data_IF_783623806143
#
_entry.id   IF_783623806143
#
_cell.length_a   1.000
_cell.length_b   1.000
_cell.length_c   1.000
_cell.angle_alpha   90.00
_cell.angle_beta   90.00
_cell.angle_gamma   90.00
#
_symmetry.space_group_name_H-M   'P 1'
#
loop_
_entity.id
_entity.type
_entity.pdbx_description
1 polymer ?
#
# COMPACT_ATOMS: atom_id res chain seq x y z
N UNK A 1 21.73 -25.14 65.38
CA UNK A 1 21.82 -26.25 63.97
C UNK A 1 20.90 -27.34 64.37
N UNK A 2 19.89 -26.99 63.89
CA UNK A 2 18.83 -28.12 63.94
C UNK A 2 18.71 -29.68 63.57
N UNK A 3 18.98 -30.57 64.52
CA UNK A 3 19.53 -31.96 63.91
C UNK A 3 18.26 -32.49 62.79
N UNK A 4 18.69 -32.29 61.61
CA UNK A 4 17.51 -33.22 61.01
C UNK A 4 17.29 -34.67 61.41
N UNK A 5 15.58 -34.75 61.66
CA UNK A 5 15.65 -36.24 62.03
C UNK A 5 16.06 -37.58 60.94
N UNK A 6 16.79 -38.76 61.03
CA UNK A 6 16.86 -39.72 60.49
C UNK A 6 15.14 -40.21 59.72
N UNK A 7 14.21 -39.70 59.74
CA UNK A 7 12.84 -40.01 59.34
C UNK A 7 12.95 -39.49 58.29
N UNK A 8 12.89 -38.09 58.24
CA UNK A 8 13.45 -37.20 57.39
C UNK A 8 14.04 -37.34 56.08
N UNK A 9 15.44 -37.60 56.35
CA UNK A 9 15.91 -38.15 55.87
C UNK A 9 15.88 -39.10 54.74
N UNK A 10 15.23 -40.17 55.45
CA UNK A 10 14.69 -41.65 54.33
C UNK A 10 13.22 -41.29 53.53
N UNK A 11 12.79 -40.50 53.85
CA UNK A 11 11.42 -39.82 53.23
C UNK A 11 12.26 -39.16 52.46
N UNK A 12 12.78 -37.95 52.45
CA UNK A 12 13.71 -37.39 51.11
C UNK A 12 14.38 -38.24 50.11
N UNK A 13 14.79 -39.09 50.43
CA UNK A 13 15.53 -40.47 49.66
C UNK A 13 14.63 -40.74 49.11
N UNK A 14 13.48 -41.81 49.44
CA UNK A 14 12.89 -42.22 48.75
C UNK A 14 11.83 -41.33 47.89
N UNK A 15 11.28 -39.93 48.18
CA UNK A 15 10.80 -39.14 47.15
C UNK A 15 11.87 -38.75 45.98
N UNK A 16 13.21 -38.56 45.99
CA UNK A 16 14.01 -38.05 45.23
C UNK A 16 14.28 -39.66 44.09
N UNK A 17 14.06 -40.65 45.18
CA UNK A 17 14.58 -41.94 44.31
C UNK A 17 13.37 -42.34 43.26
N UNK A 18 11.69 -42.18 43.94
CA UNK A 18 10.62 -42.35 43.48
C UNK A 18 10.67 -41.30 41.88
N UNK A 19 11.02 -39.84 42.06
CA UNK A 19 11.48 -38.80 40.94
C UNK A 19 12.38 -38.79 40.00
N UNK A 20 13.81 -39.48 40.73
CA UNK A 20 14.31 -40.34 39.48
C UNK A 20 13.82 -41.57 38.77
N UNK A 21 13.05 -42.51 39.46
CA UNK A 21 12.70 -43.75 38.64
C UNK A 21 11.61 -42.97 37.79
N UNK A 22 10.41 -41.96 38.05
CA UNK A 22 9.76 -41.81 37.11
C UNK A 22 10.14 -40.77 36.27
N UNK A 23 11.36 -39.84 36.37
CA UNK A 23 12.35 -39.31 35.33
C UNK A 23 12.82 -40.62 34.38
N UNK A 24 13.28 -41.69 34.28
CA UNK A 24 13.59 -43.21 33.94
C UNK A 24 12.65 -43.50 33.12
N UNK A 25 11.19 -43.73 33.96
CA UNK A 25 10.56 -44.54 32.79
C UNK A 25 9.83 -42.92 32.21
N UNK A 26 9.78 -41.92 32.41
CA UNK A 26 9.56 -40.72 31.36
C UNK A 26 10.30 -40.38 29.99
N UNK A 27 11.52 -40.86 30.19
CA UNK A 27 12.69 -41.30 29.57
C UNK A 27 12.97 -42.28 28.43
N UNK A 28 11.89 -43.62 28.95
CA UNK A 28 11.88 -44.98 28.14
C UNK A 28 10.90 -44.12 27.56
N UNK A 29 9.78 -43.75 27.84
CA UNK A 29 8.15 -43.88 27.15
C UNK A 29 9.11 -42.94 25.84
N UNK A 30 9.76 -41.29 26.39
CA UNK A 30 9.88 -40.82 25.04
C UNK A 30 11.23 -41.19 24.05
N UNK A 31 11.72 -42.46 24.51
CA UNK A 31 12.58 -43.34 23.56
C UNK A 31 12.35 -44.18 22.78
N UNK A 32 10.70 -44.27 23.30
CA UNK A 32 10.22 -45.74 22.34
C UNK A 32 10.16 -45.66 21.13
N UNK A 33 9.22 -43.75 20.55
CA UNK A 33 8.86 -43.47 19.34
C UNK A 33 10.54 -42.78 18.39
N UNK A 34 11.15 -42.29 18.72
CA UNK A 34 12.10 -41.63 18.17
C UNK A 34 13.58 -42.71 17.82
N UNK A 35 13.80 -43.54 19.16
CA UNK A 35 15.37 -44.15 19.02
C UNK A 35 15.55 -45.79 18.33
N UNK A 36 13.81 -45.73 18.51
CA UNK A 36 14.23 -46.97 17.46
C UNK A 36 14.43 -46.78 16.07
N UNK A 37 14.01 -46.34 15.21
CA UNK A 37 14.51 -45.64 13.90
C UNK A 37 15.90 -45.48 13.92
N UNK A 38 16.22 -44.51 15.36
CA UNK A 38 17.85 -44.51 14.48
C UNK A 38 18.84 -45.57 14.92
N UNK A 39 18.53 -46.46 15.96
CA UNK A 39 19.11 -47.56 16.19
C UNK A 39 19.11 -48.93 14.94
N UNK A 40 17.95 -49.05 14.87
CA UNK A 40 17.72 -49.92 13.04
C UNK A 40 18.66 -49.76 12.76
N UNK A 41 19.07 -48.13 12.06
CA UNK A 41 20.23 -47.92 11.40
C UNK A 41 21.81 -48.38 11.31
N UNK A 42 22.05 -48.39 12.49
CA UNK A 42 23.49 -48.57 13.12
C UNK A 42 23.93 -50.06 13.10
N UNK A 43 22.86 -50.91 13.37
CA UNK A 43 23.41 -52.54 13.60
C UNK A 43 23.26 -53.02 12.41
N UNK A 44 24.25 -53.33 11.79
CA UNK A 44 24.15 -54.27 10.59
C UNK A 44 23.61 -55.61 11.00
N UNK A 45 22.45 -55.88 11.03
CA UNK A 45 21.09 -56.67 11.67
C UNK A 45 21.81 -58.19 10.65
N UNK A 46 22.72 -58.92 10.42
CA UNK A 46 23.52 -59.70 9.96
C UNK A 46 24.32 -59.70 8.32
N UNK A 47 25.28 -60.43 8.15
CA UNK A 47 25.83 -60.34 7.06
C UNK A 47 25.63 -61.17 6.31
N UNK A 48 24.16 -61.64 5.91
CA UNK A 48 23.80 -62.71 4.93
C UNK A 48 22.38 -62.04 4.29
N UNK A 49 21.92 -60.66 4.67
CA UNK A 49 20.89 -60.50 4.18
C UNK A 49 19.59 -60.85 4.30
N UNK A 50 18.16 -60.99 4.27
CA UNK A 50 16.79 -61.11 4.91
C UNK A 50 16.91 -62.52 3.76
N UNK A 51 16.50 -63.50 4.45
CA UNK A 51 15.97 -65.07 3.78
C UNK A 51 14.79 -65.10 4.03
N UNK A 52 13.53 -64.53 2.69
CA UNK A 52 11.93 -65.25 3.01
C UNK A 52 12.04 -66.30 2.66
N UNK A 53 11.27 -67.47 3.41
CA UNK A 53 11.41 -68.84 3.37
C UNK A 53 9.90 -68.84 2.96
N UNK A 54 9.80 -69.50 1.94
CA UNK A 54 8.22 -70.74 1.44
C UNK A 54 7.41 -69.20 0.60
N UNK A 55 7.54 -68.25 0.25
CA UNK A 55 7.06 -67.20 -0.93
C UNK A 55 7.74 -66.47 -1.38
N UNK A 56 6.77 -66.27 -2.31
CA UNK A 56 7.34 -65.18 -3.58
C UNK A 56 7.67 -64.26 -2.92
N UNK A 57 9.07 -63.34 -3.24
CA UNK A 57 9.38 -62.51 -2.99
C UNK A 57 8.33 -61.20 -3.67
N UNK A 58 7.14 -60.24 -3.06
CA UNK A 58 6.31 -59.07 -3.38
C UNK A 58 6.54 -58.04 -3.53
N UNK A 59 6.33 -56.76 -3.90
CA UNK A 59 7.34 -55.40 -3.75
C UNK A 59 6.45 -54.96 -2.47
N UNK A 60 5.70 -55.64 -1.89
CA UNK A 60 5.32 -55.18 -0.46
C UNK A 60 6.43 -55.80 0.64
N UNK A 61 6.48 -57.60 0.46
CA UNK A 61 7.64 -57.91 0.87
C UNK A 61 9.07 -57.35 1.03
N UNK A 62 9.72 -57.14 -0.11
CA UNK A 62 10.73 -55.93 -0.50
C UNK A 62 10.64 -54.91 0.11
N UNK A 63 9.50 -54.21 0.07
CA UNK A 63 9.66 -52.68 0.91
C UNK A 63 9.48 -52.88 2.46
N UNK A 64 9.19 -53.94 2.95
CA UNK A 64 9.14 -54.20 3.89
C UNK A 64 10.46 -54.45 5.31
N UNK A 65 11.94 -55.76 3.56
CA UNK A 65 12.70 -55.90 4.57
C UNK A 65 13.73 -55.39 3.87
N UNK A 66 13.71 -55.03 2.85
CA UNK A 66 14.61 -54.58 2.21
C UNK A 66 14.20 -52.75 1.09
N UNK A 67 14.05 -51.71 2.01
CA UNK A 67 13.39 -50.81 1.11
C UNK A 67 14.46 -50.21 -0.06
N UNK A 68 15.59 -50.30 0.36
CA UNK A 68 16.57 -49.50 -0.23
C UNK A 68 16.72 -50.50 -1.72
N UNK A 69 16.03 -51.95 -2.06
CA UNK A 69 16.43 -52.49 -3.43
C UNK A 69 15.06 -51.74 -4.17
N UNK A 70 14.04 -51.02 -3.38
CA UNK A 70 13.59 -50.24 -4.37
C UNK A 70 13.30 -49.06 -5.11
N UNK A 71 13.97 -48.68 -5.54
CA UNK A 71 13.77 -47.67 -6.77
C UNK A 71 12.47 -46.83 -6.65
N UNK A 72 12.00 -45.29 -5.77
CA UNK A 72 11.34 -45.00 -6.31
C UNK A 72 11.57 -44.46 -7.49
N UNK A 73 10.11 -43.99 -8.28
CA UNK A 73 10.14 -43.01 -9.41
C UNK A 73 10.25 -41.89 -8.98
N UNK A 74 11.08 -40.92 -9.35
CA UNK A 74 11.38 -39.63 -8.65
C UNK A 74 11.05 -38.89 -10.35
N UNK A 75 10.40 -38.16 -10.21
CA UNK A 75 10.20 -36.91 -11.37
C UNK A 75 10.89 -36.33 -11.71
N UNK A 76 11.93 -36.27 -12.58
CA UNK A 76 13.44 -35.57 -12.41
C UNK A 76 12.85 -33.88 -12.78
N UNK A 77 11.29 -33.69 -13.05
CA UNK A 77 10.81 -32.43 -13.07
C UNK A 77 10.61 -31.43 -12.05
N UNK A 78 11.38 -30.43 -11.70
CA UNK A 78 11.04 -29.51 -10.70
C UNK A 78 10.16 -28.34 -10.70
N UNK A 79 8.92 -28.62 -10.55
CA UNK A 79 8.12 -27.57 -11.00
C UNK A 79 7.79 -26.61 -9.87
N UNK A 80 9.13 -25.44 -10.65
CA UNK A 80 8.85 -24.43 -10.24
C UNK A 80 7.96 -23.00 -9.89
N UNK A 81 7.56 -23.12 -9.01
CA UNK A 81 6.42 -22.57 -8.69
C UNK A 81 6.53 -21.18 -8.81
N UNK A 82 6.11 -20.01 -9.97
CA UNK A 82 7.04 -18.77 -9.74
C UNK A 82 5.70 -18.12 -8.90
N UNK A 83 6.43 -16.98 -8.40
CA UNK A 83 5.28 -16.08 -7.72
C UNK A 83 4.39 -15.20 -8.62
N UNK A 84 3.37 -15.10 -8.13
CA UNK A 84 2.72 -14.00 -8.60
C UNK A 84 2.98 -12.78 -9.51
N UNK A 85 2.63 -12.20 -10.58
CA UNK A 85 2.74 -10.41 -10.75
C UNK A 85 3.14 -10.09 -9.91
N UNK A 86 4.27 -8.95 -10.30
CA UNK A 86 5.03 -8.03 -9.59
C UNK A 86 4.30 -6.64 -10.35
N UNK A 87 3.25 -6.50 -10.65
CA UNK A 87 2.68 -5.47 -11.30
C UNK A 87 3.46 -3.91 -11.17
N UNK A 88 3.44 -3.17 -10.00
CA UNK A 88 4.10 -2.28 -10.17
C UNK A 88 5.85 -2.29 -10.33
N UNK A 89 6.26 -3.54 -10.10
CA UNK A 89 7.94 -3.54 -10.82
C UNK A 89 7.89 -3.49 -12.27
N UNK A 90 6.64 -4.39 -12.82
CA UNK A 90 6.27 -4.37 -14.60
C UNK A 90 5.89 -3.07 -14.92
N UNK A 91 5.28 -2.41 -14.28
CA UNK A 91 4.67 -0.89 -14.50
C UNK A 91 5.58 0.09 -14.67
N UNK A 92 6.58 -0.01 -13.35
CA UNK A 92 7.48 0.93 -13.08
C UNK A 92 9.23 0.35 -14.53
N UNK A 93 9.37 -0.89 -14.82
CA UNK A 93 10.27 -1.19 -15.72
C UNK A 93 9.69 -0.18 -17.13
N UNK A 94 8.84 -0.41 -17.57
CA UNK A 94 8.04 -0.02 -18.77
C UNK A 94 8.34 1.94 -18.69
N UNK A 95 8.21 2.48 -17.99
CA UNK A 95 8.67 3.87 -17.66
C UNK A 95 9.86 3.96 -17.79
N UNK A 96 10.37 3.21 -16.92
CA UNK A 96 12.39 3.06 -16.75
C UNK A 96 12.24 3.95 -15.46
N UNK A 97 13.75 3.12 -14.61
CA UNK A 97 14.02 3.95 -13.53
C UNK A 97 15.15 5.24 -13.44
N UNK A 98 14.70 6.46 -12.80
CA UNK A 98 15.11 7.27 -12.59
C UNK A 98 16.46 7.03 -11.67
N UNK A 99 17.90 7.27 -12.07
CA UNK A 99 18.50 7.53 -11.51
C UNK A 99 18.91 8.43 -10.46
N UNK A 100 19.37 7.93 -9.11
CA UNK A 100 19.08 8.97 -8.07
C UNK A 100 20.43 9.08 -7.82
N UNK A 101 21.09 10.20 -7.73
CA UNK A 101 22.41 10.48 -6.93
C UNK A 101 22.46 10.63 -5.37
N UNK A 102 21.52 9.96 -4.27
CA UNK A 102 21.56 9.85 -3.28
C UNK A 102 20.61 8.69 -3.06
N UNK A 103 20.60 8.39 -1.63
CA UNK A 103 19.70 7.76 -0.99
C UNK A 103 18.36 8.45 -0.24
N UNK A 104 18.50 9.36 -0.35
CA UNK A 104 17.12 10.43 -0.44
C UNK A 104 17.15 11.02 -1.81
N UNK A 105 15.83 10.98 -1.94
CA UNK A 105 15.14 11.52 -3.72
C UNK A 105 13.63 12.52 -2.90
N UNK A 106 14.40 13.70 -2.78
CA UNK A 106 13.71 15.01 -3.08
C UNK A 106 12.37 15.05 -4.13
N UNK A 107 11.64 15.19 -4.32
CA UNK A 107 10.70 15.86 -5.21
C UNK A 107 9.54 17.04 -4.80
N UNK A 108 9.20 17.60 -6.18
CA UNK A 108 8.42 18.98 -5.69
C UNK A 108 7.42 18.86 -6.75
N UNK A 109 5.75 19.10 -5.94
CA UNK A 109 5.16 18.87 -6.34
C UNK A 109 4.25 20.78 -6.75
N UNK A 110 4.25 20.64 -7.36
CA UNK A 110 2.75 22.45 -7.71
C UNK A 110 1.63 21.62 -7.61
N UNK A 111 0.77 22.30 -6.79
CA UNK A 111 -0.50 22.34 -7.03
C UNK A 111 -1.07 23.36 -7.21
N UNK A 112 -2.08 23.51 -7.64
CA UNK A 112 -3.48 24.13 -8.02
C UNK A 112 -3.78 24.97 -6.48
N UNK A 113 -3.83 26.56 -6.63
CA UNK A 113 -4.70 26.66 -5.35
C UNK A 113 -6.03 25.99 -5.32
N UNK A 114 -6.30 25.60 -4.21
CA UNK A 114 -7.78 25.18 -3.59
C UNK A 114 -9.07 25.53 -4.29
N UNK A 115 -9.98 25.36 -5.05
CA UNK A 115 -10.95 26.04 -5.96
C UNK A 115 -11.94 26.13 -4.71
N UNK A 116 -12.08 25.03 -3.54
CA UNK A 116 -13.28 25.43 -2.47
C UNK A 116 -12.50 25.64 -1.29
N UNK A 117 -13.38 26.39 -0.58
CA UNK A 117 -13.52 26.74 1.29
C UNK A 117 -14.46 26.13 1.57
N UNK A 118 -13.88 26.24 2.99
CA UNK A 118 -15.59 25.92 3.79
C UNK A 118 -15.54 27.25 5.06
N UNK A 119 -16.46 27.22 5.38
CA UNK A 119 -16.92 28.71 6.51
C UNK A 119 -16.38 27.75 7.69
N UNK A 120 -16.08 28.36 8.49
CA UNK A 120 -15.51 27.95 9.95
C UNK A 120 -16.59 28.38 11.22
N UNK A 121 -17.02 29.49 10.94
CA UNK A 121 -17.82 29.76 11.67
C UNK A 121 -19.34 30.50 11.36
N UNK A 122 -20.29 29.92 11.54
CA UNK A 122 -21.80 30.77 11.20
C UNK A 122 -21.96 31.76 11.51
N UNK A 123 -22.33 32.41 10.13
CA UNK A 123 -22.80 33.54 10.08
C UNK A 123 -24.01 33.49 10.38
N UNK A 124 -24.82 34.70 10.85
CA UNK A 124 -26.39 34.66 11.34
C UNK A 124 -26.51 36.10 10.68
N UNK A 125 -28.11 36.29 9.91
CA UNK A 125 -28.22 37.46 9.63
C UNK A 125 -29.02 38.49 10.33
N UNK A 126 -28.68 40.05 10.31
CA UNK A 126 -29.36 40.71 11.28
C UNK A 126 -31.11 40.69 10.97
N UNK A 127 -31.65 40.81 12.11
CA UNK A 127 -33.30 40.79 12.04
C UNK A 127 -33.39 42.71 11.59
N UNK A 128 -35.06 42.83 10.56
CA UNK A 128 -35.17 44.03 10.52
C UNK A 128 -35.08 45.23 11.28
N UNK A 129 -34.95 45.48 12.66
CA UNK A 129 -34.96 46.27 13.48
C UNK A 129 -33.14 46.65 14.21
N UNK A 130 -32.43 45.46 13.85
CA UNK A 130 -30.90 45.60 13.85
C UNK A 130 -29.92 45.81 12.52
N UNK A 131 -30.54 45.90 11.36
CA UNK A 131 -30.07 45.67 9.98
C UNK A 131 -29.23 47.04 10.31
N UNK A 132 -28.35 47.67 9.73
CA UNK A 132 -27.98 49.20 8.73
C UNK A 132 -27.21 48.48 8.01
N UNK A 133 -26.35 49.57 6.95
CA UNK A 133 -25.49 49.60 5.99
C UNK A 133 -23.99 48.89 6.10
N UNK A 134 -23.94 48.58 7.55
CA UNK A 134 -22.89 47.63 7.40
C UNK A 134 -22.69 45.97 7.23
N UNK A 135 -24.20 45.86 7.57
CA UNK A 135 -24.23 44.54 7.25
C UNK A 135 -24.74 44.10 5.37
N UNK A 136 -24.46 44.99 4.98
CA UNK A 136 -24.02 44.63 3.46
C UNK A 136 -22.43 44.13 3.22
N UNK A 137 -21.49 44.63 4.09
CA UNK A 137 -20.09 43.80 4.09
C UNK A 137 -19.71 42.99 5.63
N UNK A 138 -19.82 41.66 5.46
CA UNK A 138 -19.28 41.36 6.22
C UNK A 138 -18.03 40.14 6.60
N UNK A 139 -17.35 40.33 7.46
CA UNK A 139 -16.36 39.41 7.87
C UNK A 139 -16.68 37.97 8.30
N UNK A 140 -15.78 37.05 7.65
CA UNK A 140 -16.29 35.81 7.55
C UNK A 140 -14.89 34.95 7.49
N UNK A 141 -15.04 33.90 8.08
CA UNK A 141 -13.64 32.74 8.24
C UNK A 141 -13.86 31.83 7.52
N UNK A 142 -12.80 31.41 6.98
CA UNK A 142 -12.53 30.18 6.40
C UNK A 142 -11.67 29.41 6.62
N UNK A 143 -11.33 27.88 6.58
CA UNK A 143 -10.67 26.85 6.59
C UNK A 143 -9.38 27.53 5.51
N UNK A 144 -9.44 27.96 4.60
CA UNK A 144 -7.80 27.72 4.30
C UNK A 144 -8.19 29.64 3.33
N UNK A 145 -7.60 30.51 3.84
CA UNK A 145 -7.52 32.07 4.04
C UNK A 145 -7.12 32.32 2.45
N UNK A 146 -5.65 31.39 2.23
CA UNK A 146 -4.84 31.04 1.72
C UNK A 146 -4.67 30.88 -0.42
N UNK A 147 -5.64 30.55 -0.07
CA UNK A 147 -6.93 30.13 -1.52
C UNK A 147 -7.71 31.24 -1.98
N UNK A 148 -7.44 32.41 -1.19
CA UNK A 148 -8.64 33.40 -1.72
C UNK A 148 -7.81 34.66 -1.68
N UNK A 149 -8.05 35.37 -2.70
CA UNK A 149 -7.55 36.95 -2.25
C UNK A 149 -8.85 38.06 -2.67
N UNK A 150 -8.09 38.91 -2.21
CA UNK A 150 -9.31 40.16 -2.77
C UNK A 150 -9.41 40.67 -4.07
N UNK A 151 -10.71 40.50 -4.37
CA UNK A 151 -11.51 41.02 -5.58
C UNK A 151 -11.96 39.32 -6.31
N UNK A 152 -11.83 38.44 -5.41
CA UNK A 152 -12.22 36.86 -5.67
C UNK A 152 -13.73 36.96 -5.74
N UNK A 153 -14.20 36.05 -6.08
CA UNK A 153 -16.08 35.96 -6.24
C UNK A 153 -16.11 34.59 -5.55
N UNK A 154 -16.90 34.15 -4.98
CA UNK A 154 -17.24 33.18 -4.50
C UNK A 154 -18.72 32.47 -4.34
N UNK A 155 -19.15 31.56 -4.72
CA UNK A 155 -20.21 31.04 -5.04
C UNK A 155 -20.46 29.69 -3.64
N UNK A 156 -21.38 30.30 -2.86
CA UNK A 156 -21.82 29.47 -2.23
C UNK A 156 -22.35 28.06 -2.49
N UNK A 157 -22.88 27.25 -1.99
CA UNK A 157 -22.96 25.67 -2.82
C UNK A 157 -24.40 25.55 -2.45
N UNK A 158 -24.76 25.53 -1.05
CA UNK A 158 -26.09 25.82 -0.35
C UNK A 158 -27.05 26.53 -0.10
N UNK A 159 -26.80 27.80 -0.48
CA UNK A 159 -27.49 28.97 -0.48
C UNK A 159 -27.71 29.81 -1.27
N UNK A 160 -29.40 30.04 -1.58
CA UNK A 160 -29.56 30.19 -2.57
C UNK A 160 -29.56 32.19 -2.55
N UNK A 161 -29.23 32.83 -3.76
CA UNK A 161 -29.08 34.41 -4.09
C UNK A 161 -30.68 34.39 -4.40
N UNK A 162 -30.24 35.99 -4.46
CA UNK A 162 -31.79 37.17 -4.43
C UNK A 162 -32.02 37.71 -5.76
N UNK A 163 -33.20 38.48 -6.01
CA UNK A 163 -33.45 38.90 -6.91
C UNK A 163 -32.74 40.26 -6.74
N UNK A 164 -33.16 41.39 -7.97
CA UNK A 164 -31.90 42.95 -7.57
C UNK A 164 -32.97 43.71 -6.71
N UNK A 165 -34.45 42.84 -6.73
CA UNK A 165 -34.84 43.76 -5.41
C UNK A 165 -34.54 43.65 -3.89
N UNK A 166 -33.99 42.07 -3.92
CA UNK A 166 -33.59 40.97 -2.79
C UNK A 166 -34.48 40.97 -1.88
N UNK A 167 -36.30 40.87 -2.35
CA UNK A 167 -37.15 40.29 -1.63
C UNK A 167 -37.36 38.67 -2.24
N UNK A 168 -37.06 38.41 -3.55
CA UNK A 168 -37.46 36.68 -3.89
C UNK A 168 -36.02 36.07 -4.36
N UNK A 169 -36.17 34.97 -3.81
CA UNK A 169 -35.35 33.92 -3.42
C UNK A 169 -34.86 33.55 -5.00
N UNK A 170 -33.55 33.64 -5.42
CA UNK A 170 -33.86 32.86 -6.63
C UNK A 170 -33.15 31.52 -6.96
N UNK A 171 -32.90 31.08 -8.16
CA UNK A 171 -32.93 29.34 -8.11
C UNK A 171 -31.53 29.98 -8.38
N UNK A 172 -30.56 30.80 -8.59
CA UNK A 172 -29.42 31.58 -8.39
C UNK A 172 -28.73 31.10 -6.95
N UNK A 173 -27.68 30.59 -7.30
CA UNK A 173 -26.72 30.73 -5.67
C UNK A 173 -26.42 31.75 -5.36
N UNK A 174 -26.11 32.12 -4.05
CA UNK A 174 -25.57 33.47 -3.49
C UNK A 174 -23.84 33.37 -4.36
N UNK A 175 -23.79 34.56 -4.18
CA UNK A 175 -22.41 35.18 -5.02
C UNK A 175 -22.32 36.52 -3.65
N UNK A 176 -20.46 36.14 -3.29
CA UNK A 176 -19.79 36.77 -2.32
C UNK A 176 -18.34 37.26 -2.83
N UNK A 177 -18.64 38.76 -2.88
CA UNK A 177 -17.56 38.94 -3.80
C UNK A 177 -16.58 40.00 -2.47
N UNK A 178 -14.94 39.35 -2.56
CA UNK A 178 -14.21 39.72 -1.43
C UNK A 178 -13.68 40.92 -1.07
N UNK A 179 -13.95 41.90 -0.60
CA UNK A 179 -13.24 43.32 -0.61
C UNK A 179 -12.24 43.13 -0.23
N UNK A 180 -12.32 42.88 1.46
CA UNK A 180 -10.52 42.61 1.85
C UNK A 180 -10.00 42.01 2.76
N UNK A 181 -8.74 41.25 2.68
CA UNK A 181 -8.46 40.39 3.57
C UNK A 181 -7.66 40.76 4.53
N UNK A 182 -7.87 40.42 6.03
CA UNK A 182 -6.52 40.19 6.78
C UNK A 182 -5.99 39.47 6.69
N UNK A 183 -4.44 39.63 6.62
CA UNK A 183 -3.44 38.77 6.43
C UNK A 183 -2.98 38.34 7.50
N UNK A 184 -3.39 38.72 8.95
CA UNK A 184 -3.00 38.60 10.24
C UNK A 184 -4.09 37.24 10.96
N UNK A 185 -5.21 37.66 10.22
CA UNK A 185 -6.06 36.34 11.11
C UNK A 185 -7.19 35.96 10.47
N UNK A 186 -6.92 35.80 8.88
CA UNK A 186 -7.76 35.34 7.95
C UNK A 186 -8.83 35.41 7.77
N UNK A 187 -9.20 36.66 8.23
CA UNK A 187 -11.02 37.10 7.92
C UNK A 187 -10.88 37.61 6.91
N UNK A 188 -12.01 37.58 6.13
CA UNK A 188 -12.12 37.65 4.91
C UNK A 188 -13.78 38.56 4.53
N UNK A 189 -13.50 40.51 4.20
CA UNK A 189 -14.32 40.77 4.42
C UNK A 189 -15.38 40.71 2.87
N UNK A 190 -16.31 40.49 3.12
CA UNK A 190 -16.87 40.08 1.65
C UNK A 190 -18.30 40.62 1.44
N UNK A 191 -18.59 41.22 0.54
CA UNK A 191 -20.06 42.24 -0.30
C UNK A 191 -21.29 41.12 -0.47
N UNK A 192 -22.09 41.08 -0.39
CA UNK A 192 -22.97 39.81 -0.94
C UNK A 192 -23.34 40.88 -2.66
N UNK A 193 -23.12 39.93 -4.09
CA UNK A 193 -23.62 40.54 -5.11
C UNK A 193 -25.06 40.59 -5.40
N UNK A 194 -25.78 39.02 -5.28
CA UNK A 194 -26.96 38.67 -5.20
C UNK A 194 -27.89 38.78 -4.05
N UNK A 195 -27.51 40.04 -2.60
CA UNK A 195 -27.67 39.61 -1.33
C UNK A 195 -29.69 39.69 -1.21
N UNK A 196 -29.70 39.35 0.19
CA UNK A 196 -31.24 39.75 0.54
C UNK A 196 -31.28 41.11 1.24
N UNK A 197 -32.63 41.45 1.00
CA UNK A 197 -33.60 42.50 1.45
C UNK A 197 -33.85 42.60 2.92
N UNK A 198 -33.21 43.28 3.70
CA UNK A 198 -33.41 43.29 5.17
C UNK A 198 -34.32 44.57 5.69
N UNK A 199 -35.51 44.87 6.11
CA UNK A 199 -36.28 45.63 6.20
C UNK A 199 -36.10 46.78 5.38
N UNK A 200 -34.81 47.94 5.41
CA UNK A 200 -35.26 48.94 4.36
C UNK A 200 -33.16 48.94 3.08
N UNK A 201 -32.45 47.80 4.35
CA UNK A 201 -31.14 47.51 3.48
C UNK A 201 -31.08 46.51 2.32
N UNK A 202 -30.80 46.86 0.93
CA UNK A 202 -30.60 46.02 0.25
C UNK A 202 -28.91 45.12 0.32
N UNK A 203 -29.06 44.01 -0.48
CA UNK A 203 -27.75 43.70 -0.24
C UNK A 203 -26.92 43.13 1.02
N UNK A 204 -27.97 42.60 1.86
CA UNK A 204 -27.17 42.11 3.04
C UNK A 204 -27.10 40.26 2.45
N UNK A 205 -25.78 39.41 3.53
CA UNK A 205 -25.66 38.52 3.26
C UNK A 205 -26.91 37.65 4.22
N UNK A 206 -27.44 36.64 4.18
CA UNK A 206 -28.06 35.97 4.54
C UNK A 206 -27.65 35.08 4.97
N UNK A 207 -28.01 34.34 6.50
CA UNK A 207 -27.50 33.61 7.37
C UNK A 207 -26.38 31.86 6.21
N UNK A 208 -25.66 32.02 6.93
CA UNK A 208 -24.64 31.11 6.33
C UNK A 208 -23.95 29.77 7.30
N UNK A 209 -24.54 28.72 7.08
CA UNK A 209 -24.41 27.79 7.97
C UNK A 209 -22.82 27.37 8.26
N UNK A 210 -22.27 26.97 9.58
CA UNK A 210 -20.78 26.30 9.32
C UNK A 210 -20.59 25.18 8.16
N UNK A 211 -19.52 24.88 8.06
CA UNK A 211 -19.41 23.54 7.16
C UNK A 211 -19.74 24.22 5.23
N UNK A 212 -20.60 25.09 5.01
CA UNK A 212 -20.89 25.59 3.85
C UNK A 212 -19.55 25.96 3.22
N UNK A 213 -19.91 25.56 1.75
CA UNK A 213 -18.58 25.32 0.58
C UNK A 213 -18.74 26.65 -0.01
N UNK A 214 -17.66 26.95 -0.16
CA UNK A 214 -17.81 28.34 -1.44
C UNK A 214 -16.86 27.53 -2.55
N UNK A 215 -17.43 27.93 -3.61
CA UNK A 215 -16.37 27.88 -5.00
C UNK A 215 -15.91 28.91 -5.18
N UNK A 216 -14.67 29.03 -5.36
CA UNK A 216 -13.55 30.37 -5.96
C UNK A 216 -14.09 30.50 -7.73
N UNK A 217 -14.60 31.16 -7.89
CA UNK A 217 -14.94 31.87 -9.45
C UNK A 217 -13.99 32.47 -10.17
N UNK A 218 -13.40 33.61 -9.65
CA UNK A 218 -12.49 34.14 -10.30
C UNK A 218 -12.76 35.64 -9.94
N UNK A 219 -11.72 36.42 -10.42
CA UNK A 219 -11.45 37.95 -9.86
C UNK A 219 -12.02 38.59 -11.02
N UNK A 220 -13.14 39.67 -10.04
CA UNK A 220 -13.55 40.89 -10.94
C UNK A 220 -12.96 41.57 -10.71
N UNK A 221 -11.91 42.27 -11.26
CA UNK A 221 -10.96 44.21 -11.12
C UNK A 221 -11.58 44.99 -11.53
N UNK A 222 -11.40 45.97 -11.50
CA UNK A 222 -11.88 47.30 -11.74
C UNK A 222 -11.35 47.95 -12.70
N UNK A 223 -12.01 48.53 -13.80
CA UNK A 223 -11.16 49.27 -15.02
C UNK A 223 -9.97 50.24 -14.89
N UNK A 224 -10.17 51.02 -13.81
CA UNK A 224 -8.80 51.03 -13.59
C UNK A 224 -7.77 50.66 -12.77
N UNK A 225 -8.04 49.31 -12.17
CA UNK A 225 -6.98 48.69 -11.36
C UNK A 225 -6.01 48.14 -12.31
N UNK A 226 -4.53 48.51 -11.97
CA UNK A 226 -3.73 48.32 -12.68
C UNK A 226 -2.39 47.37 -12.15
N UNK A 227 -3.08 46.58 -10.71
CA UNK A 227 -2.23 45.87 -10.32
C UNK A 227 -3.79 44.96 -9.66
N UNK A 228 -3.56 43.46 -9.54
CA UNK A 228 -4.43 42.67 -9.20
C UNK A 228 -3.34 41.87 -8.01
N UNK A 229 -3.99 41.06 -6.76
CA UNK A 229 -3.36 40.46 -6.25
C UNK A 229 -2.44 39.22 -6.80
N UNK A 230 -1.47 39.06 -6.24
CA UNK A 230 -0.34 38.61 -7.25
C UNK A 230 -0.69 36.44 -6.70
N UNK A 231 -0.65 35.71 -7.99
CA UNK A 231 -0.81 34.42 -7.82
C UNK A 231 0.82 33.70 -7.20
N UNK A 232 0.61 33.08 -6.60
CA UNK A 232 1.51 32.53 -5.91
C UNK A 232 1.28 31.33 -5.76
N UNK A 233 2.03 29.93 -5.92
CA UNK A 233 2.20 28.66 -5.88
C UNK A 233 3.95 28.35 -5.71
N UNK A 234 3.96 27.83 -4.71
CA UNK A 234 4.92 27.39 -4.40
C UNK A 234 5.51 26.46 -4.55
N UNK A 235 6.40 25.14 -5.19
CA UNK A 235 6.64 24.03 -4.61
C UNK A 235 6.57 23.27 -3.44
N UNK A 236 5.73 22.34 -3.52
CA UNK A 236 5.75 21.94 -1.99
C UNK A 236 6.69 20.46 -2.13
N UNK A 237 8.09 20.30 -1.19
CA UNK A 237 8.85 19.43 -1.43
C UNK A 237 8.48 17.89 -0.42
N UNK A 238 8.43 16.57 -1.09
CA UNK A 238 8.22 15.40 -0.50
C UNK A 238 9.01 14.86 -0.59
N UNK A 239 9.36 13.89 -0.13
CA UNK A 239 10.96 13.02 0.25
C UNK A 239 10.49 11.44 0.65
N UNK A 240 11.34 10.90 -0.40
CA UNK A 240 11.68 9.38 -0.39
C UNK A 240 12.78 8.79 0.04
N UNK A 241 12.76 7.64 0.83
CA UNK A 241 14.37 6.93 1.47
C UNK A 241 14.10 5.86 0.36
N UNK A 242 16.12 5.66 -0.27
CA UNK A 242 15.96 4.11 -1.05
C UNK A 242 16.21 3.42 -0.20
N UNK A 243 15.35 1.89 0.08
CA UNK A 243 15.83 0.61 0.60
C UNK A 243 16.84 0.52 -0.23
N UNK A 244 18.17 -0.33 0.79
CA UNK A 244 19.01 -1.53 0.02
C UNK A 244 18.31 -2.55 0.38
N UNK A 245 17.72 -3.06 -0.89
CA UNK A 245 17.81 -4.92 -1.06
C UNK A 245 18.66 -5.15 -1.41
N UNK A 246 18.73 -6.75 -0.48
CA UNK A 246 20.16 -7.61 -0.75
C UNK A 246 19.36 -8.87 -0.68
N UNK A 247 19.82 -9.63 -1.32
CA UNK A 247 19.80 -11.75 -1.49
C UNK A 247 21.22 -12.20 -1.37
N UNK A 248 21.59 -13.25 -0.99
CA UNK A 248 22.54 -13.62 -1.03
C UNK A 248 22.23 -15.16 -1.26
N UNK A 249 22.69 -15.99 -1.96
CA UNK A 249 22.96 -17.64 -2.31
C UNK A 249 24.05 -18.01 -2.34
N UNK A 250 24.32 -19.25 -1.52
CA UNK A 250 25.75 -19.61 -1.40
C UNK A 250 25.59 -21.04 -1.73
N UNK A 251 26.44 -21.78 -2.79
CA UNK A 251 26.27 -23.14 -2.68
C UNK A 251 28.20 -23.63 -2.52
N UNK A 252 28.13 -25.01 -1.48
CA UNK A 252 29.36 -25.30 -1.43
C UNK A 252 29.85 -26.20 -2.93
N UNK A 253 31.43 -26.49 -2.67
CA UNK A 253 31.89 -27.09 -3.59
C UNK A 253 31.47 -28.51 -3.76
N UNK A 254 31.33 -29.07 -2.93
CA UNK A 254 31.03 -30.56 -2.38
C UNK A 254 29.91 -31.14 -3.05
N UNK A 255 28.31 -29.91 -2.95
CA UNK A 255 27.28 -29.87 -3.28
C UNK A 255 26.85 -29.62 -5.21
N UNK A 256 28.00 -29.40 -5.50
CA UNK A 256 27.76 -29.18 -7.00
C UNK A 256 28.88 -30.31 -7.67
N UNK A 257 29.43 -31.07 -7.24
CA UNK A 257 29.92 -31.88 -7.62
C UNK A 257 29.50 -33.43 -7.22
N UNK A 258 28.19 -33.50 -5.97
CA UNK A 258 27.41 -34.61 -5.68
C UNK A 258 26.50 -34.56 -6.91
N UNK A 259 26.77 -36.21 -7.05
CA UNK A 259 25.50 -36.66 -7.98
C UNK A 259 23.87 -36.54 -6.98
N UNK A 260 23.21 -35.54 -7.62
CA UNK A 260 21.93 -35.23 -7.17
C UNK A 260 21.00 -36.80 -8.46
N UNK A 261 19.90 -36.63 -7.46
CA UNK A 261 18.63 -37.55 -8.10
C UNK A 261 17.78 -36.94 -8.94
N UNK A 262 17.61 -35.20 -8.68
CA UNK A 262 16.98 -34.39 -9.48
C UNK A 262 17.97 -33.17 -9.70
N UNK A 263 17.88 -32.87 -11.03
CA UNK A 263 18.67 -31.45 -11.80
C UNK A 263 18.30 -30.35 -11.11
N UNK A 264 18.89 -29.66 -10.10
CA UNK A 264 18.77 -29.02 -9.08
C UNK A 264 19.95 -27.85 -9.18
N UNK A 265 20.21 -26.59 -10.19
CA UNK A 265 21.27 -26.01 -10.59
C UNK A 265 21.35 -24.70 -10.05
N UNK A 266 22.44 -24.43 -9.65
CA UNK A 266 23.00 -23.22 -8.64
C UNK A 266 22.20 -21.68 -9.44
N UNK A 267 21.92 -21.98 -10.94
CA UNK A 267 21.17 -21.03 -11.92
C UNK A 267 19.62 -21.37 -11.53
N UNK A 268 19.00 -22.00 -10.84
CA UNK A 268 17.67 -22.68 -10.76
C UNK A 268 17.52 -21.46 -9.19
N UNK A 269 18.48 -21.65 -8.36
CA UNK A 269 18.43 -21.42 -6.99
C UNK A 269 18.32 -19.48 -7.11
N UNK A 270 18.96 -19.31 -8.39
CA UNK A 270 19.59 -17.66 -8.55
C UNK A 270 18.02 -17.51 -9.40
N UNK A 271 17.40 -17.98 -10.12
CA UNK A 271 15.98 -17.87 -10.66
C UNK A 271 15.38 -17.38 -9.19
N UNK A 272 14.93 -18.24 -8.51
CA UNK A 272 14.11 -18.23 -7.23
C UNK A 272 14.33 -17.35 -6.63
N UNK A 273 15.38 -17.04 -6.37
CA UNK A 273 16.07 -15.85 -5.35
C UNK A 273 15.54 -14.36 -5.94
N UNK A 274 15.74 -14.81 -7.45
CA UNK A 274 15.27 -13.47 -8.09
C UNK A 274 14.25 -13.25 -7.95
N UNK A 275 13.19 -13.98 -7.89
CA UNK A 275 12.04 -13.66 -7.91
C UNK A 275 11.36 -12.98 -6.48
N UNK A 276 11.67 -13.65 -5.39
CA UNK A 276 11.64 -13.65 -3.99
C UNK A 276 11.87 -12.02 -3.98
N UNK A 277 13.42 -11.78 -4.38
CA UNK A 277 13.95 -10.63 -4.13
C UNK A 277 12.53 -9.38 -4.62
N UNK A 278 12.31 -9.56 -5.81
CA UNK A 278 11.12 -8.87 -6.46
C UNK A 278 10.13 -8.60 -5.33
N UNK A 279 9.65 -10.04 -4.98
CA UNK A 279 8.21 -10.05 -4.50
C UNK A 279 8.58 -8.80 -2.92
N UNK A 280 9.39 -9.24 -2.46
CA UNK A 280 9.55 -8.27 -0.88
C UNK A 280 10.17 -7.05 -1.62
N UNK A 281 10.59 -6.73 -2.51
CA UNK A 281 10.50 -5.14 -3.25
C UNK A 281 9.43 -4.22 -3.13
N UNK A 282 8.21 -4.97 -3.96
CA UNK A 282 6.70 -5.20 -4.46
C UNK A 282 6.13 -4.91 -3.39
N UNK A 283 6.27 -5.24 -2.47
CA UNK A 283 5.41 -5.89 -0.36
C UNK A 283 6.57 -3.96 -0.22
N UNK A 284 7.38 -4.08 -0.48
CA UNK A 284 7.82 -2.99 0.82
C UNK A 284 7.44 -1.35 -0.24
N UNK A 285 7.65 -1.84 -1.73
CA UNK A 285 7.05 -0.36 -2.76
C UNK A 285 5.79 0.00 -2.39
N UNK A 286 4.76 -1.33 -1.87
CA UNK A 286 3.40 -0.92 -1.63
C UNK A 286 3.12 -0.46 -0.42
N UNK A 287 3.35 -1.06 0.90
CA UNK A 287 2.74 -0.79 2.13
C UNK A 287 3.97 -0.10 3.56
N UNK A 288 5.38 -0.67 2.37
CA UNK A 288 6.61 0.16 2.87
C UNK A 288 6.23 1.37 4.12
N UNK A 289 6.62 1.84 5.50
CA UNK A 289 6.92 2.68 6.02
C UNK A 289 7.92 3.71 6.17
N UNK A 290 8.05 4.71 5.42
CA UNK A 290 9.15 5.74 5.26
C UNK A 290 9.90 5.64 6.75
N UNK A 291 10.96 5.51 7.28
CA UNK A 291 12.02 5.59 8.52
C UNK A 291 13.33 5.41 8.17
N UNK A 292 14.26 6.00 9.00
CA UNK A 292 15.37 5.49 9.16
C UNK A 292 15.55 4.80 10.44
N UNK A 293 16.20 4.23 10.78
CA UNK A 293 16.38 3.23 11.84
C UNK A 293 17.77 2.90 12.31
N UNK A 294 17.94 3.18 13.32
CA UNK A 294 20.16 3.02 13.33
C UNK A 294 19.93 1.80 14.03
N UNK A 295 20.48 0.92 13.21
CA UNK A 295 21.70 -0.55 13.70
C UNK A 295 22.07 -0.54 14.52
N UNK A 296 22.27 -0.58 15.68
CA UNK A 296 23.48 -0.58 17.03
C UNK A 296 24.07 -1.84 17.15
N UNK A 297 24.12 -2.96 16.24
CA UNK A 297 24.74 -3.55 16.04
C UNK A 297 25.78 -3.47 14.40
N UNK A 298 25.07 -3.19 13.35
CA UNK A 298 26.39 -2.79 12.14
C UNK A 298 26.54 -1.42 12.42
N UNK A 299 26.27 -0.26 13.69
CA UNK A 299 26.36 0.81 13.61
C UNK A 299 26.32 1.75 12.68
N UNK A 300 25.10 1.40 12.15
CA UNK A 300 24.73 2.47 10.63
C UNK A 300 23.18 2.79 10.69
N UNK A 301 22.82 3.65 10.10
CA UNK A 301 21.41 4.19 9.47
C UNK A 301 21.22 2.72 8.72
N UNK A 302 19.66 2.69 8.84
CA UNK A 302 19.23 1.48 7.43
C UNK A 302 17.64 2.41 7.42
N UNK A 303 17.69 2.58 6.12
CA UNK A 303 16.70 3.65 5.15
C UNK A 303 15.64 2.78 4.93
N UNK A 304 14.29 3.21 5.04
CA UNK A 304 13.40 1.98 4.80
C UNK A 304 12.48 2.90 3.42
N UNK A 305 12.05 2.55 2.73
CA UNK A 305 11.17 2.85 1.50
C UNK A 305 9.83 3.39 2.46
N UNK A 306 8.98 4.63 1.86
CA UNK A 306 7.70 4.68 2.10
C UNK A 306 6.86 4.22 0.14
N UNK A 307 6.13 3.56 1.49
CA UNK A 307 5.38 2.59 0.41
C UNK A 307 4.35 3.67 -0.41
N UNK A 308 3.45 3.46 -1.61
CA UNK A 308 3.12 4.19 -2.60
C UNK A 308 1.43 4.40 -1.69
N UNK A 309 1.20 3.03 -0.93
CA UNK A 309 -0.28 3.23 0.07
C UNK A 309 -0.28 4.73 0.58
N UNK A 310 0.95 4.92 1.50
CA UNK A 310 0.74 6.34 2.61
C UNK A 310 0.89 7.40 1.49
N UNK A 311 1.53 7.63 0.27
CA UNK A 311 1.59 8.04 -0.49
C UNK A 311 0.23 8.99 -1.51
N UNK A 312 -0.68 8.26 -0.88
CA UNK A 312 -1.68 8.66 -2.06
C UNK A 312 -2.46 9.26 -1.41
N UNK A 313 -3.50 10.47 -2.12
CA UNK A 313 -4.00 11.46 -1.16
C UNK A 313 -5.38 11.78 -1.05
N UNK A 314 -6.04 10.59 -1.54
CA UNK A 314 -7.47 10.68 -1.57
C UNK A 314 -7.92 8.74 -0.93
N UNK A 315 -8.93 8.77 -0.04
CA UNK A 315 -9.06 8.24 0.58
C UNK A 315 -10.80 7.58 -0.20
N UNK A 316 -10.85 6.61 -0.37
CA UNK A 316 -12.49 6.15 -0.19
C UNK A 316 -12.62 5.00 0.04
N UNK A 317 -13.81 4.93 1.16
CA UNK A 317 -14.31 3.64 2.01
C UNK A 317 -15.31 2.72 1.88
N UNK A 318 -15.42 1.99 1.99
CA UNK A 318 -17.33 1.32 1.22
C UNK A 318 -16.99 0.04 3.22
N UNK A 319 -18.04 -0.40 2.88
CA UNK A 319 -18.11 -1.03 4.01
C UNK A 319 -18.62 -2.27 3.22
N UNK A 320 -17.90 -3.55 3.85
CA UNK A 320 -17.41 -4.94 3.78
C UNK A 320 -18.71 -5.72 3.63
N UNK A 321 -20.01 -5.30 4.49
CA UNK A 321 -20.88 -6.05 4.90
C UNK A 321 -21.80 -6.24 3.59
N UNK A 322 -21.80 -4.97 3.22
CA UNK A 322 -22.99 -4.72 2.55
C UNK A 322 -22.60 -5.08 0.82
N UNK A 323 -23.48 -5.70 0.31
CA UNK A 323 -23.10 -5.74 -1.11
C UNK A 323 -22.58 -4.68 -2.22
N UNK A 324 -21.67 -4.91 -2.80
CA UNK A 324 -20.86 -3.97 -3.47
C UNK A 324 -22.02 -3.61 -4.74
N UNK A 325 -22.50 -2.27 -4.94
CA UNK A 325 -23.92 -2.07 -5.93
C UNK A 325 -23.04 -0.88 -6.96
N UNK A 326 -23.63 -1.01 -8.69
CA UNK A 326 -23.62 -0.58 -8.97
C UNK A 326 -23.33 1.29 -8.90
N UNK A 327 -24.28 1.51 -7.85
CA UNK A 327 -23.95 3.09 -7.40
C UNK A 327 -22.39 3.19 -6.73
N UNK A 328 -22.13 2.52 -5.67
CA UNK A 328 -20.61 2.19 -5.47
C UNK A 328 -19.79 2.66 -6.49
N UNK A 329 -20.00 1.89 -7.56
CA UNK A 329 -18.88 1.56 -8.21
C UNK A 329 -18.85 3.38 -9.27
N UNK A 330 -19.62 3.65 -9.47
CA UNK A 330 -20.41 4.83 -9.85
C UNK A 330 -19.15 5.94 -8.81
N UNK A 331 -19.69 5.97 -8.29
CA UNK A 331 -19.13 6.97 -6.68
C UNK A 331 -17.37 6.75 -6.67
N UNK A 332 -16.99 5.36 -6.43
CA UNK A 332 -15.51 5.10 -6.94
C UNK A 332 -15.23 5.77 -8.19
N UNK A 333 -15.34 5.39 -9.50
CA UNK A 333 -15.19 5.82 -10.43
C UNK A 333 -15.23 7.74 -10.19
N UNK A 334 -16.27 8.35 -10.12
CA UNK A 334 -16.35 10.11 -9.64
C UNK A 334 -15.33 10.13 -8.84
N UNK A 335 -14.89 9.64 -7.88
CA UNK A 335 -13.65 10.28 -6.83
C UNK A 335 -12.59 9.85 -7.35
N UNK A 336 -12.52 8.86 -8.11
CA UNK A 336 -11.11 8.66 -9.19
C UNK A 336 -10.53 9.63 -10.04
N UNK A 337 -11.73 9.80 -10.36
CA UNK A 337 -11.49 10.74 -11.78
C UNK A 337 -11.93 12.43 -12.11
N UNK A 338 -12.19 12.82 -10.33
CA UNK A 338 -13.20 13.90 -10.68
C UNK A 338 -11.93 14.92 -9.36
N UNK A 339 -11.63 16.50 -9.38
CA UNK A 339 -11.22 16.96 -8.21
C UNK A 339 -9.36 17.43 -8.53
N UNK A 340 -9.05 17.60 -9.38
CA UNK A 340 -7.54 17.32 -9.90
C UNK A 340 -6.94 16.30 -9.95
N UNK A 341 -7.48 14.93 -10.63
CA UNK A 341 -7.36 13.84 -10.43
C UNK A 341 -6.77 13.51 -11.80
N UNK A 342 -5.73 14.11 -12.37
CA UNK A 342 -4.44 14.09 -13.24
C UNK A 342 -5.42 13.26 -14.10
N UNK A 343 -5.06 11.60 -14.82
CA UNK A 343 -4.97 11.50 -16.06
C UNK A 343 -6.21 10.87 -16.26
N UNK A 344 -7.37 10.72 -16.89
CA UNK A 344 -8.26 9.89 -17.12
C UNK A 344 -8.16 8.40 -17.73
N UNK A 345 -7.00 7.81 -17.45
CA UNK A 345 -6.76 6.50 -17.17
C UNK A 345 -5.72 5.91 -16.55
N UNK A 346 -6.25 5.76 -15.28
CA UNK A 346 -5.49 4.75 -14.29
C UNK A 346 -5.38 3.11 -13.98
N UNK A 347 -4.41 2.88 -12.92
CA UNK A 347 -4.52 1.28 -13.17
C UNK A 347 -5.38 0.89 -11.17
N UNK A 348 -6.00 0.06 -11.24
CA UNK A 348 -6.44 -0.31 -9.76
C UNK A 348 -5.59 -1.60 -9.64
N UNK A 349 -4.95 -1.56 -8.87
CA UNK A 349 -4.10 -2.84 -7.99
C UNK A 349 -5.01 -3.31 -7.09
N UNK A 350 -5.77 -4.66 -7.03
CA UNK A 350 -6.58 -4.97 -6.11
C UNK A 350 -6.59 -6.19 -5.04
N UNK A 351 -6.82 -6.16 -3.99
CA UNK A 351 -7.24 -8.13 -3.67
C UNK A 351 -8.33 -8.78 -3.86
N UNK A 352 -8.16 -9.66 -4.11
CA UNK A 352 -8.85 -10.75 -4.51
C UNK A 352 -10.48 -10.42 -3.63
N UNK A 353 -10.66 -9.84 -2.61
CA UNK A 353 -12.25 -9.60 -2.00
C UNK A 353 -12.81 -8.68 -2.86
N UNK A 354 -11.83 -7.49 -3.14
CA UNK A 354 -12.34 -5.68 -3.67
C UNK A 354 -12.54 -6.92 -5.01
N UNK A 355 -12.35 -7.39 -5.59
CA UNK A 355 -11.89 -7.99 -7.25
C UNK A 355 -13.35 -8.93 -6.99
N UNK A 356 -13.58 -9.92 -6.43
CA UNK A 356 -14.36 -10.63 -6.65
C UNK A 356 -15.86 -9.55 -6.09
N UNK A 357 -15.96 -8.66 -5.69
CA UNK A 357 -17.48 -7.71 -5.36
C UNK A 357 -17.25 -7.07 -6.59
N UNK A 358 -16.25 -6.69 -7.54
CA UNK A 358 -16.49 -5.93 -8.47
C UNK A 358 -17.41 -7.00 -9.57
N UNK A 359 -16.41 -8.23 -9.58
CA UNK A 359 -17.02 -9.19 -10.58
C UNK A 359 -18.43 -9.59 -10.18
N UNK A 360 -19.08 -9.62 -9.60
CA UNK A 360 -20.63 -9.38 -8.96
C UNK A 360 -21.54 -8.67 -9.64
N UNK A 361 -20.87 -7.12 -9.71
CA UNK A 361 -21.81 -6.48 -10.70
C UNK A 361 -21.88 -6.93 -12.25
N UNK A 362 -23.19 -6.95 -12.86
CA UNK A 362 -23.67 -7.21 -14.32
C UNK A 362 -23.13 -6.27 -15.08
N UNK A 363 -23.02 -5.59 -14.47
CA UNK A 363 -22.35 -3.87 -15.64
C UNK A 363 -20.84 -4.45 -16.25
N UNK A 364 -20.24 -4.87 -15.12
CA UNK A 364 -18.37 -5.62 -15.12
C UNK A 364 -18.78 -6.79 -16.30
N UNK A 365 -19.73 -7.60 -15.76
CA UNK A 365 -20.09 -9.15 -16.55
C UNK A 365 -20.43 -9.17 -18.37
N UNK A 366 -20.66 -7.91 -18.43
CA UNK A 366 -21.13 -7.58 -19.79
C UNK A 366 -19.81 -6.76 -19.96
N UNK A 367 -19.15 -5.94 -19.71
CA UNK A 367 -18.06 -5.18 -20.45
C UNK A 367 -16.68 -6.31 -20.38
N UNK A 368 -16.68 -6.92 -20.21
CA UNK A 368 -15.53 -8.38 -19.67
C UNK A 368 -15.46 -9.27 -21.23
N UNK A 369 -16.47 -9.10 -21.48
CA UNK A 369 -16.97 -10.47 -22.62
C UNK A 369 -15.85 -9.85 -23.92
N UNK A 370 -16.19 -8.48 -23.88
CA UNK A 370 -15.71 -7.66 -25.11
C UNK A 370 -13.80 -6.93 -25.53
N UNK A 371 -13.43 -6.46 -23.91
CA UNK A 371 -12.11 -6.01 -23.98
C UNK A 371 -11.06 -6.72 -23.15
N UNK A 372 -10.79 -8.12 -23.39
CA UNK A 372 -9.26 -8.67 -22.26
C UNK A 372 -8.37 -7.50 -23.49
N UNK A 373 -7.52 -6.88 -22.95
CA UNK A 373 -6.25 -6.11 -23.28
C UNK A 373 -5.00 -6.39 -22.52
N UNK A 374 -4.21 -7.52 -22.76
CA UNK A 374 -3.04 -7.75 -22.78
C UNK A 374 -1.88 -6.77 -22.78
N UNK A 375 -1.78 -6.04 -22.17
CA UNK A 375 -0.69 -5.06 -22.24
C UNK A 375 0.35 -5.16 -20.78
N UNK A 376 1.43 -5.08 -21.29
CA UNK A 376 2.79 -4.69 -20.93
C UNK A 376 2.96 -6.38 -20.07
N UNK A 377 2.49 -7.57 -20.41
CA UNK A 377 2.65 -9.05 -19.77
C UNK A 377 1.52 -9.11 -19.23
N UNK A 378 0.47 -7.95 -18.63
CA UNK A 378 -0.54 -7.99 -17.59
C UNK A 378 -1.95 -8.45 -18.45
N UNK A 379 -2.63 -9.03 -17.92
CA UNK A 379 -3.86 -9.07 -17.85
C UNK A 379 -4.78 -7.64 -17.92
N UNK A 380 -5.57 -7.16 -17.93
CA UNK A 380 -6.25 -5.92 -17.55
C UNK A 380 -7.78 -6.16 -17.70
N UNK A 381 -8.51 -6.37 -16.95
CA UNK A 381 -9.99 -5.92 -17.26
C UNK A 381 -10.62 -4.02 -17.40
N UNK A 382 -10.62 -3.78 -18.70
CA UNK A 382 -10.99 -2.29 -18.61
C UNK A 382 -12.26 -2.33 -17.95
N UNK A 383 -12.39 -1.43 -17.10
CA UNK A 383 -13.70 -0.78 -16.76
C UNK A 383 -14.16 0.75 -17.14
N UNK A 384 -15.09 0.46 -18.42
CA UNK A 384 -15.12 2.15 -19.24
C UNK A 384 -16.38 3.27 -18.46
N UNK A 385 -16.00 4.17 -18.06
CA UNK A 385 -17.34 5.47 -17.75
C UNK A 385 -17.16 6.83 -18.22
N UNK A 386 -17.74 7.23 -18.42
CA UNK A 386 -17.90 8.81 -18.79
C UNK A 386 -16.96 9.68 -18.03
N UNK A 387 -16.52 9.45 -16.77
CA UNK A 387 -15.40 9.84 -15.97
C UNK A 387 -13.95 9.36 -16.32
N UNK A 388 -13.68 8.29 -17.08
CA UNK A 388 -12.37 8.03 -17.26
C UNK A 388 -12.42 6.25 -17.89
N UNK A 389 -11.07 5.74 -17.85
CA UNK A 389 -10.97 4.48 -17.78
C UNK A 389 -10.20 3.89 -16.57
N UNK A 390 -10.77 2.42 -15.79
CA UNK A 390 -10.02 1.94 -15.00
C UNK A 390 -9.26 0.60 -15.40
N UNK A 391 -7.69 0.19 -15.50
CA UNK A 391 -7.21 -0.93 -15.51
C UNK A 391 -7.51 -1.51 -14.27
N UNK A 392 -7.92 -2.76 -14.27
CA UNK A 392 -8.07 -3.43 -12.92
C UNK A 392 -6.78 -5.21 -13.01
N UNK A 393 -6.30 -4.53 -11.98
CA UNK A 393 -5.38 -5.69 -12.16
C UNK A 393 -5.15 -6.23 -10.61
N UNK A 394 -5.20 -7.90 -10.33
CA UNK A 394 -5.56 -8.70 -9.22
C UNK A 394 -3.83 -7.93 -8.73
N UNK A 395 -3.91 -7.89 -7.63
CA UNK A 395 -2.60 -8.38 -7.07
C UNK A 395 -2.41 -9.31 -6.13
N UNK A 396 -2.14 -10.45 -5.74
CA UNK A 396 -2.18 -11.17 -4.45
C UNK A 396 -1.15 -10.72 -3.61
N UNK A 397 -0.26 -9.62 -3.57
CA UNK A 397 0.31 -9.06 -2.53
C UNK A 397 -0.67 -8.56 -1.10
N UNK A 398 -1.69 -7.91 -1.62
CA UNK A 398 -2.71 -7.26 -1.08
C UNK A 398 -3.41 -8.65 0.14
N UNK A 399 -3.43 -9.43 -0.24
CA UNK A 399 -4.23 -10.84 -0.04
C UNK A 399 -3.05 -11.59 1.00
N UNK A 400 -1.85 -11.09 0.54
CA UNK A 400 -0.78 -11.51 1.21
C UNK A 400 -0.32 -11.00 2.64
N UNK A 401 -0.54 -9.54 2.90
CA UNK A 401 -0.71 -8.77 3.44
C UNK A 401 -1.83 -8.68 4.54
N UNK A 402 -3.20 -9.19 4.28
CA UNK A 402 -3.96 -9.43 4.67
C UNK A 402 -5.19 -7.83 4.54
N UNK A 403 -4.86 -7.69 3.38
CA UNK A 403 -5.66 -6.42 2.67
C UNK A 403 -6.88 -7.13 1.29
N UNK A 404 -7.22 -7.92 1.48
CA UNK A 404 -8.24 -8.50 0.73
C UNK A 404 -9.16 -7.56 0.06
N UNK A 405 -10.12 -7.29 0.81
CA UNK A 405 -11.20 -5.70 0.55
C UNK A 405 -10.26 -4.97 -0.27
N UNK A 406 -8.83 -4.76 0.12
CA UNK A 406 -8.47 -3.11 -0.27
C UNK A 406 -7.78 -2.79 -1.49
N UNK A 407 -7.66 -1.83 -2.06
CA UNK A 407 -7.22 -1.53 -3.51
C UNK A 407 -6.75 0.16 -3.54
N UNK A 408 -5.61 0.26 -4.54
CA UNK A 408 -5.12 1.50 -4.89
C UNK A 408 -5.36 1.58 -6.65
N UNK A 409 -5.84 2.81 -6.71
CA UNK A 409 -5.61 3.56 -8.25
C UNK A 409 -5.12 4.60 -8.05
N UNK A 410 -3.93 3.82 -8.85
CA UNK A 410 -2.56 4.32 -9.23
C UNK A 410 -2.39 5.31 -10.45
N UNK A 411 -2.58 6.65 -11.18
CA UNK A 411 -1.89 7.24 -12.51
C UNK A 411 -0.52 6.69 -12.94
N UNK A 412 -0.48 5.96 -13.59
CA UNK A 412 0.83 5.66 -14.11
C UNK A 412 1.91 6.49 -14.61
N UNK A 413 1.49 7.77 -14.90
CA UNK A 413 2.32 9.08 -15.25
C UNK A 413 3.05 9.38 -14.10
N UNK A 414 2.35 9.58 -13.15
CA UNK A 414 2.73 10.16 -12.36
C UNK A 414 3.59 9.17 -10.85
N UNK A 415 3.58 7.71 -11.27
CA UNK A 415 4.50 6.72 -10.64
C UNK A 415 6.18 7.05 -11.15
N UNK A 416 6.85 7.06 -10.19
CA UNK A 416 8.08 7.03 -10.94
C UNK A 416 9.06 6.27 -9.69
N UNK A 417 10.17 5.54 -10.28
CA UNK A 417 11.03 4.42 -9.93
C UNK A 417 12.10 4.98 -9.42
N UNK A 418 13.05 5.31 -8.56
CA UNK A 418 14.34 6.00 -8.41
C UNK A 418 15.15 5.20 -8.13
N UNK A 419 16.00 4.84 -8.83
CA UNK A 419 17.50 3.49 -8.32
C UNK A 419 18.91 4.12 -8.00
N UNK A 420 19.00 3.88 -7.10
CA UNK A 420 20.74 5.01 -6.83
C UNK A 420 21.75 3.67 -7.02
N UNK A 421 21.13 2.56 -6.63
CA UNK A 421 21.89 1.10 -7.27
C UNK A 421 20.72 0.37 -8.20
N UNK A 422 21.30 0.31 -9.34
CA UNK A 422 20.03 -0.62 -10.29
C UNK A 422 20.58 -1.94 -10.22
N UNK A 423 19.53 -2.51 -10.34
CA UNK A 423 19.43 -4.09 -9.72
C UNK A 423 20.89 -4.90 -10.64
N UNK A 424 21.86 -5.60 -9.65
CA UNK A 424 22.95 -5.96 -10.38
C UNK A 424 23.32 -7.47 -9.57
N UNK A 425 23.79 -8.74 -10.07
CA UNK A 425 24.45 -9.37 -9.33
C UNK A 425 25.91 -9.81 -9.54
N UNK A 426 25.98 -9.93 -8.31
CA UNK A 426 27.96 -9.80 -8.14
C UNK A 426 28.08 -11.21 -7.77
N UNK A 427 29.04 -12.43 -8.11
CA UNK A 427 29.56 -13.17 -7.95
C UNK A 427 30.67 -13.18 -6.86
N UNK A 428 30.81 -13.44 -5.80
CA UNK A 428 31.71 -13.58 -4.85
C UNK A 428 32.28 -15.09 -4.86
N UNK A 429 33.77 -14.93 -4.45
CA UNK A 429 34.04 -16.04 -4.99
C UNK A 429 35.32 -15.91 -2.58
N UNK A 430 34.12 -16.35 -1.96
CA UNK A 430 34.87 -16.84 -0.86
C UNK A 430 35.76 -17.75 -0.76
N UNK A 431 36.35 -18.87 -1.68
CA UNK A 431 37.50 -19.54 -1.30
C UNK A 431 38.42 -18.84 -1.67
N UNK A 432 38.54 -18.00 -2.34
CA UNK A 432 39.86 -17.41 -2.73
C UNK A 432 40.05 -16.18 -1.86
N UNK A 433 39.32 -15.39 -0.95
CA UNK A 433 39.03 -15.09 0.11
C UNK A 433 39.58 -15.82 1.53
N UNK A 434 39.62 -17.19 1.46
CA UNK A 434 40.09 -18.00 2.51
C UNK A 434 38.57 -18.28 3.40
N UNK A 435 37.76 -17.90 3.16
CA UNK A 435 36.50 -17.41 4.45
C UNK A 435 35.62 -18.71 4.31
N UNK A 436 35.46 -19.14 3.18
CA UNK A 436 34.71 -20.64 3.01
C UNK A 436 34.48 -21.14 1.78
N UNK A 437 34.49 -22.59 1.68
CA UNK A 437 34.72 -23.39 0.40
C UNK A 437 33.52 -22.90 -0.19
N UNK A 438 32.79 -22.14 -0.52
CA UNK A 438 31.80 -21.97 -1.42
C UNK A 438 31.71 -20.84 -2.38
N UNK A 439 30.95 -21.04 -3.41
CA UNK A 439 30.52 -19.90 -4.89
C UNK A 439 29.44 -18.86 -3.89
N UNK A 440 29.89 -17.65 -3.60
CA UNK A 440 28.13 -17.11 -2.88
C UNK A 440 27.91 -16.09 -4.57
N UNK A 441 26.81 -15.73 -4.93
CA UNK A 441 26.34 -14.94 -5.59
C UNK A 441 25.46 -13.49 -4.67
N UNK A 442 25.64 -12.33 -4.82
CA UNK A 442 24.88 -11.18 -4.32
C UNK A 442 23.99 -10.70 -5.04
N UNK A 443 22.97 -10.50 -4.89
CA UNK A 443 21.81 -9.29 -5.49
C UNK A 443 21.88 -8.60 -4.71
N UNK A 444 21.68 -7.25 -5.47
CA UNK A 444 21.56 -5.58 -4.89
C UNK A 444 20.95 -5.08 -5.61
N UNK A 445 20.06 -4.49 -5.02
CA UNK A 445 19.22 -3.12 -5.62
C UNK A 445 19.03 -1.96 -4.63
N UNK A 446 19.32 -0.62 -4.66
CA UNK A 446 18.82 0.33 -3.89
C UNK A 446 17.91 1.35 -4.83
N UNK A 447 16.30 1.31 -4.45
CA UNK A 447 15.66 1.61 -4.99
C UNK A 447 14.55 2.39 -3.95
N UNK A 448 13.36 3.00 -4.64
CA UNK A 448 12.42 3.22 -3.55
C UNK A 448 11.31 4.02 -5.19
N UNK A 449 10.19 4.07 -4.82
CA UNK A 449 9.14 4.76 -5.35
C UNK A 449 8.36 5.94 -4.91
N UNK A 450 8.20 6.90 -6.06
CA UNK A 450 7.62 8.20 -5.83
C UNK A 450 6.31 8.24 -5.82
N UNK A 451 5.42 8.46 -5.73
CA UNK A 451 3.86 9.24 -6.55
C UNK A 451 4.27 10.49 -6.40
N UNK A 452 4.04 11.17 -7.44
CA UNK A 452 3.98 12.93 -7.46
C UNK A 452 2.72 12.95 -7.51
N UNK A 453 2.19 14.21 -7.19
CA UNK A 453 0.64 14.49 -7.26
C UNK A 453 -0.23 13.52 -6.45
N UNK A 454 -0.18 13.75 -5.27
CA UNK A 454 -0.83 12.72 -4.45
C UNK A 454 -2.56 12.80 -4.74
N UNK A 455 -3.23 13.74 -5.23
CA UNK A 455 -4.48 13.70 -5.56
C UNK A 455 -5.25 12.92 -6.95
N UNK A 456 -4.05 12.64 -7.45
CA UNK A 456 -4.37 11.80 -8.81
C UNK A 456 -4.55 10.39 -8.01
N UNK A 457 -4.04 9.73 -7.27
CA UNK A 457 -4.06 8.14 -6.41
C UNK A 457 -5.26 8.41 -5.26
N UNK A 458 -5.66 7.23 -5.21
CA UNK A 458 -6.80 7.06 -4.64
C UNK A 458 -6.43 5.66 -3.52
N UNK A 459 -6.70 5.73 -1.99
CA UNK A 459 -7.09 4.15 -2.06
C UNK A 459 -8.39 3.79 -1.83
N UNK A 460 -8.69 2.26 -1.86
CA UNK A 460 -9.86 1.95 -1.61
C UNK A 460 -9.53 1.16 -0.26
N UNK A 461 -10.36 1.12 0.82
CA UNK A 461 -10.33 0.67 2.00
C UNK A 461 -12.19 -0.23 2.55
N UNK A 462 -11.64 -1.26 2.27
CA UNK A 462 -12.86 -2.00 3.05
C UNK A 462 -12.81 -1.90 4.73
N UNK A 463 -13.90 -1.70 5.27
CA UNK A 463 -14.52 -1.31 6.55
C UNK A 463 -15.77 -2.60 6.95
#
# INVERSE_FOLDING_TARGET
MKKISIKNLRILAIATLSLLLLFLLLWLSCSADGATCMVAAILPTSLGGHIISGEPATVSTVQEYSPSLLQSEIDNRIVKIRPMSTPIDQISRLKGARKAGSMIVDYYSVDMKPTRVKLVEKYTEPTSNTVNSSHTRVKITVDNPDAIEVSDTLLAHSISGYDESGEYELDARLVLYVTSKDIETGELLVQAVNGKKIGSVKGCIPTIYEDTVFSRMGRAATELDVQTAQFESLPFKSQNFCQIFKMQIEQSTFLKMANKEVEWDFSDQEEVAIYDMRLSMEKSFLFGIKSSIYDPVKKENVNLTGGIWWQAGKDFYYNCSDDFTNDILIDLMRNAFTGNSGNKRKVLLAGSGLIARLSTLDVIRTMSNESSMVKWGLDFNEIVSKFGKLYVIHSEIFDDCGRVDDGIIIDPEYLQKWSHVPFGSQTLDLKKAGIRNTDALVLTEASCMTLRYPDAHMRIVGE
#
